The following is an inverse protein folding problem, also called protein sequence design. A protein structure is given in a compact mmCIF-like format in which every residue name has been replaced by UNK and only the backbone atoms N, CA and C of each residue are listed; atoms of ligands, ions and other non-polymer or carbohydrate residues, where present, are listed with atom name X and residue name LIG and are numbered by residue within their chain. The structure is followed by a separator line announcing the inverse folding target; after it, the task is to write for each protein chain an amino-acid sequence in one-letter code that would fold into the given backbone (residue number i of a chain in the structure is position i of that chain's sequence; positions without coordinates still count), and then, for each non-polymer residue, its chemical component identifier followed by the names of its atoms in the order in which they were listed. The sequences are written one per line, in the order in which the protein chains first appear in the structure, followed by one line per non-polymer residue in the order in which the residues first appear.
data_IF_252838756097
#
_entry.id   IF_252838756097
#
_cell.length_a   1.000
_cell.length_b   1.000
_cell.length_c   1.000
_cell.angle_alpha   90.00
_cell.angle_beta   90.00
_cell.angle_gamma   90.00
#
_symmetry.space_group_name_H-M   'P 1'
#
loop_
_entity.id
_entity.type
_entity.pdbx_description
1 polymer ?
#
# COMPACT_ATOMS: atom_id res chain seq x y z
N UNK A 1 3.43 -1.80 -17.79
CA UNK A 1 3.47 -2.67 -17.61
C UNK A 1 2.07 -2.81 -16.24
N UNK A 2 2.25 -3.09 -15.20
CA UNK A 2 1.24 -2.71 -14.23
C UNK A 2 1.36 -2.99 -13.02
N UNK A 3 0.91 -1.86 -11.86
CA UNK A 3 1.08 -1.92 -10.90
C UNK A 3 1.14 -3.00 -9.97
N UNK A 4 1.94 -3.04 -8.48
CA UNK A 4 1.60 -3.97 -7.64
C UNK A 4 0.03 -3.77 -7.06
N UNK A 5 -0.71 -4.92 -6.94
CA UNK A 5 -1.95 -4.71 -6.32
C UNK A 5 -2.23 -5.21 -5.39
N UNK A 6 -2.42 -5.40 -3.95
CA UNK A 6 -3.23 -6.20 -3.22
C UNK A 6 -5.08 -6.06 -3.22
N UNK A 7 -5.49 -7.59 -3.59
CA UNK A 7 -6.93 -7.63 -3.26
C UNK A 7 -7.42 -7.33 -1.65
N UNK A 8 -8.50 -7.02 -1.27
CA UNK A 8 -8.70 -6.77 -0.23
C UNK A 8 -10.55 -6.80 0.07
N UNK A 9 -11.04 -7.35 0.87
CA UNK A 9 -12.02 -7.24 1.30
C UNK A 9 -12.64 -5.99 2.79
N UNK A 10 -13.17 -4.87 1.95
CA UNK A 10 -13.51 -4.22 2.82
C UNK A 10 -14.74 -2.49 2.46
N UNK A 11 -14.84 -1.50 3.01
CA UNK A 11 -15.37 -0.61 2.84
C UNK A 11 -14.92 0.70 2.88
N UNK A 12 -15.42 1.44 2.33
CA UNK A 12 -14.20 2.97 2.12
C UNK A 12 -15.72 4.04 2.50
N UNK A 13 -14.95 4.74 3.76
CA UNK A 13 -15.47 5.70 4.44
C UNK A 13 -14.80 7.33 3.85
N UNK A 14 -15.67 8.22 3.60
CA UNK A 14 -14.96 9.52 3.41
C UNK A 14 -15.68 10.37 4.02
N UNK A 15 -14.71 11.06 5.07
CA UNK A 15 -15.61 12.28 5.91
C UNK A 15 -15.69 13.83 5.30
N UNK A 16 -16.90 13.43 5.55
CA UNK A 16 -16.95 14.86 4.97
C UNK A 16 -16.68 16.12 5.80
N UNK A 17 -15.46 17.09 5.00
CA UNK A 17 -15.18 17.97 5.68
C UNK A 17 -13.54 18.15 5.26
N UNK A 18 -13.04 17.38 5.96
CA UNK A 18 -11.57 17.39 6.05
C UNK A 18 -11.14 16.41 4.75
N UNK A 19 -12.10 15.47 4.31
CA UNK A 19 -11.50 14.62 2.76
C UNK A 19 -10.61 13.31 3.66
N UNK A 20 -10.76 13.23 4.44
CA UNK A 20 -9.56 12.07 5.09
C UNK A 20 -10.37 10.80 4.34
N UNK A 21 -10.10 9.80 3.91
CA UNK A 21 -10.20 8.24 3.71
C UNK A 21 -9.93 7.47 4.97
N UNK A 22 -10.81 6.69 5.04
CA UNK A 22 -11.06 5.66 6.40
C UNK A 22 -11.26 4.18 5.50
N UNK A 23 -10.56 3.10 5.61
CA UNK A 23 -10.73 1.68 4.85
C UNK A 23 -11.26 1.03 6.37
N UNK A 24 -12.72 0.40 6.64
CA UNK A 24 -12.99 -0.43 7.22
C UNK A 24 -12.60 -2.14 6.57
N UNK A 25 -11.30 -2.69 6.62
CA UNK A 25 -10.69 -4.10 6.69
C UNK A 25 -11.57 -4.90 6.93
N UNK A 26 -12.16 -5.95 6.28
CA UNK A 26 -12.82 -7.11 6.51
C UNK A 26 -11.98 -8.47 6.81
N UNK A 27 -11.62 -8.48 5.27
CA UNK A 27 -10.15 -9.61 5.03
C UNK A 27 -9.38 -9.27 4.10
N UNK A 28 -8.13 -8.96 4.98
CA UNK A 28 -6.87 -8.69 3.96
C UNK A 28 -6.49 -9.23 2.89
N UNK A 29 -6.66 -10.62 2.92
CA UNK A 29 -6.72 -11.55 1.79
C UNK A 29 -7.42 -12.73 1.04
N UNK A 30 -8.68 -12.03 0.91
CA UNK A 30 -9.84 -12.59 0.55
C UNK A 30 -9.76 -13.64 -1.23
N UNK A 31 -10.26 -14.87 -0.96
CA UNK A 31 -9.91 -15.52 -2.33
C UNK A 31 -10.93 -15.61 -3.56
N UNK A 32 -11.96 -15.01 -3.12
CA UNK A 32 -13.05 -14.10 -4.25
C UNK A 32 -13.18 -13.07 -4.36
N UNK A 33 -13.83 -12.43 -5.53
CA UNK A 33 -13.76 -11.19 -6.00
C UNK A 33 -15.56 -10.92 -5.55
N UNK A 34 -15.38 -9.82 -5.08
CA UNK A 34 -16.87 -9.71 -4.53
C UNK A 34 -17.10 -8.27 -4.32
N UNK A 35 -18.90 -8.34 -4.70
CA UNK A 35 -19.29 -6.49 -4.02
C UNK A 35 -18.16 -5.95 -3.50
N UNK A 36 -17.45 -6.01 -2.47
CA UNK A 36 -17.12 -5.26 -1.51
C UNK A 36 -15.49 -5.78 -1.32
N UNK A 37 -15.04 -6.54 -2.38
CA UNK A 37 -13.85 -6.09 -3.32
C UNK A 37 -13.27 -4.51 -3.06
N UNK A 38 -11.62 -4.43 -2.58
CA UNK A 38 -11.30 -3.30 -2.65
C UNK A 38 -9.77 -3.69 -3.04
N UNK A 39 -8.75 -2.88 -4.11
CA UNK A 39 -7.42 -2.95 -4.15
C UNK A 39 -6.48 -1.78 -3.45
N UNK A 40 -5.95 -2.50 -3.22
CA UNK A 40 -4.33 -1.13 -2.32
C UNK A 40 -3.13 -1.44 -3.39
N UNK A 41 -2.51 -0.37 -3.54
CA UNK A 41 -1.42 -0.51 -3.76
C UNK A 41 -0.69 0.56 -3.24
N UNK A 42 0.65 0.38 -2.78
CA UNK A 42 1.75 1.30 -1.80
C UNK A 42 2.57 1.57 -3.38
N UNK A 43 3.40 3.11 -2.73
CA UNK A 43 4.06 3.38 -3.04
C UNK A 43 5.41 3.39 -2.61
N UNK A 44 6.58 3.09 -2.75
CA UNK A 44 7.75 3.88 -1.98
C UNK A 44 7.48 5.17 -2.18
N UNK A 45 8.88 5.68 -1.25
CA UNK A 45 8.92 7.38 -1.37
C UNK A 45 9.96 7.47 -1.63
N UNK A 46 10.63 8.79 -2.50
CA UNK A 46 12.19 8.87 -3.34
C UNK A 46 12.81 9.71 -1.79
N UNK A 47 13.89 9.28 -1.90
CA UNK A 47 15.09 10.24 -1.37
C UNK A 47 14.59 11.80 -2.08
N UNK A 48 14.75 12.68 -1.11
CA UNK A 48 14.71 14.12 -1.22
C UNK A 48 13.08 14.69 -1.52
N UNK A 49 12.66 15.31 -3.03
CA UNK A 49 11.11 15.72 -3.05
C UNK A 49 10.43 14.47 -2.50
N UNK A 50 9.20 14.72 -1.82
CA UNK A 50 8.34 13.54 -1.18
C UNK A 50 7.46 12.88 -2.65
N UNK A 51 8.20 12.66 -4.00
CA UNK A 51 7.78 11.56 -5.17
C UNK A 51 7.25 10.05 -4.71
N UNK A 52 6.53 10.13 -5.03
CA UNK A 52 6.03 8.32 -4.92
C UNK A 52 6.53 7.40 -5.97
N UNK A 53 6.80 6.35 -6.14
CA UNK A 53 6.80 5.16 -7.50
C UNK A 53 5.86 4.55 -6.81
N UNK A 54 5.23 4.03 -7.60
CA UNK A 54 3.84 2.87 -7.13
C UNK A 54 4.53 1.56 -8.02
N UNK A 55 5.43 0.51 -7.69
CA UNK A 55 6.56 -0.55 -8.17
C UNK A 55 5.10 -1.46 -8.84
N UNK A 56 5.72 -1.75 -9.78
CA UNK A 56 5.15 -2.97 -10.70
C UNK A 56 6.03 -3.93 -10.87
N UNK A 57 7.28 -3.95 -10.83
CA UNK A 57 8.29 -5.07 -10.64
C UNK A 57 9.88 -4.17 -10.22
N UNK A 58 11.04 -5.18 -9.63
CA UNK A 58 12.13 -4.74 -9.39
C UNK A 58 12.65 -5.65 -10.20
N UNK A 59 14.40 -5.28 -10.57
CA UNK A 59 15.03 -6.08 -11.04
C UNK A 59 16.56 -6.01 -10.37
N UNK A 60 17.04 -6.98 -9.54
CA UNK A 60 18.11 -7.19 -9.10
C UNK A 60 19.42 -6.63 -10.06
N UNK A 61 20.81 -7.12 -9.40
CA UNK A 61 21.60 -6.48 -9.96
C UNK A 61 22.26 -7.82 -10.78
N UNK A 62 21.92 -9.33 -10.83
CA UNK A 62 21.53 -10.41 -11.17
C UNK A 62 20.85 -10.69 -12.14
N UNK A 63 20.05 -10.02 -12.82
CA UNK A 63 18.71 -9.78 -13.42
C UNK A 63 17.74 -10.75 -12.74
N UNK A 64 17.80 -11.16 -11.73
CA UNK A 64 16.10 -11.40 -11.47
C UNK A 64 15.21 -10.43 -11.24
N UNK A 65 14.23 -10.86 -11.92
CA UNK A 65 12.68 -9.97 -12.16
C UNK A 65 12.00 -11.00 -10.61
N UNK A 66 11.54 -9.95 -9.96
CA UNK A 66 10.81 -9.65 -8.93
C UNK A 66 9.32 -8.78 -9.13
N UNK A 67 7.89 -9.49 -9.49
CA UNK A 67 6.56 -9.20 -9.60
C UNK A 67 5.57 -9.10 -8.75
N UNK A 68 5.95 -9.79 -7.50
CA UNK A 68 5.05 -9.66 -6.15
C UNK A 68 5.04 -8.67 -5.10
N UNK A 69 4.30 -8.90 -4.22
CA UNK A 69 3.98 -7.85 -3.07
C UNK A 69 5.60 -8.38 -2.28
N UNK A 70 6.15 -9.28 -2.49
CA UNK A 70 7.24 -9.41 -1.72
C UNK A 70 8.63 -8.59 -2.11
N UNK A 71 8.19 -8.02 -3.37
CA UNK A 71 9.47 -6.52 -3.36
C UNK A 71 8.99 -5.64 -1.99
N UNK A 72 7.97 -5.55 -1.43
CA UNK A 72 8.22 -4.81 -0.27
C UNK A 72 9.39 -4.86 0.71
N UNK A 73 9.26 -6.39 1.51
CA UNK A 73 9.82 -6.99 2.16
C UNK A 73 11.63 -7.24 1.29
N UNK A 74 11.77 -7.30 0.10
CA UNK A 74 12.73 -7.38 -0.18
C UNK A 74 13.68 -6.44 -0.36
N UNK A 75 13.06 -4.88 -0.51
CA UNK A 75 13.48 -3.80 -0.04
C UNK A 75 14.25 -3.48 1.06
N UNK A 76 13.39 -3.76 1.77
CA UNK A 76 13.61 -3.76 3.43
C UNK A 76 14.84 -4.51 3.78
N UNK A 77 15.10 -5.62 3.85
CA UNK A 77 15.90 -6.50 3.79
C UNK A 77 17.39 -6.57 3.10
N UNK A 78 17.00 -6.41 1.70
CA UNK A 78 18.42 -5.92 0.56
C UNK A 78 18.73 -4.84 0.05
N UNK A 79 18.05 -3.55 0.39
CA UNK A 79 18.25 -2.51 -0.07
C UNK A 79 19.78 -1.70 -0.15
N UNK A 80 20.52 -1.93 1.16
CA UNK A 80 21.85 -1.58 1.37
C UNK A 80 22.64 -2.49 0.53
N UNK A 81 21.90 -3.59 0.45
CA UNK A 81 23.36 -4.79 -0.53
C UNK A 81 23.01 -4.83 -1.74
N UNK A 82 21.95 -3.77 -2.53
CA UNK A 82 21.47 -3.96 -4.02
C UNK A 82 21.11 -2.46 -3.84
N UNK A 83 21.76 -1.73 -3.93
CA UNK A 83 21.63 -0.12 -4.27
C UNK A 83 21.48 0.16 -5.57
N UNK A 84 21.53 -1.13 -6.54
CA UNK A 84 21.67 -0.80 -8.16
C UNK A 84 20.96 -1.01 -8.76
N UNK A 85 19.76 -2.53 -8.01
CA UNK A 85 18.93 -2.93 -8.08
C UNK A 85 17.66 -1.82 -8.91
N UNK A 86 16.68 -1.97 -9.30
CA UNK A 86 16.14 -1.10 -10.66
C UNK A 86 14.61 -1.54 -10.08
N UNK A 87 13.83 -0.37 -9.97
CA UNK A 87 12.61 -0.36 -9.52
C UNK A 87 11.26 0.05 -11.23
N UNK A 88 11.01 -0.42 -11.82
CA UNK A 88 10.17 0.19 -12.52
C UNK A 88 8.59 -0.09 -11.73
N UNK A 89 8.12 0.68 -12.29
CA UNK A 89 6.72 1.38 -11.78
C UNK A 89 6.34 2.91 -12.49
N UNK A 90 5.39 2.98 -11.54
CA UNK A 90 4.58 4.40 -11.90
C UNK A 90 4.69 5.87 -10.91
N UNK A 91 4.68 6.86 -11.68
CA UNK A 91 4.63 8.03 -10.82
C UNK A 91 3.46 8.55 -10.22
N UNK A 92 2.84 9.42 -9.47
CA UNK A 92 1.36 9.56 -8.94
C UNK A 92 0.89 10.09 -10.21
N UNK A 93 1.12 10.55 -11.41
CA UNK A 93 0.59 11.18 -12.41
C UNK A 93 0.14 10.17 -13.50
N UNK A 94 0.87 8.64 -13.14
CA UNK A 94 0.78 7.74 -13.97
C UNK A 94 1.55 7.59 -15.11
N UNK A 95 2.82 8.62 -15.18
CA UNK A 95 3.76 7.97 -15.97
C UNK A 95 4.74 7.06 -15.88
N UNK A 96 4.80 6.34 -16.82
CA UNK A 96 5.95 5.27 -16.31
C UNK A 96 6.95 5.77 -15.97
N UNK A 97 7.77 5.28 -14.88
CA UNK A 97 9.39 5.68 -14.83
C UNK A 97 10.34 4.08 -13.76
N UNK A 98 10.87 4.47 -13.42
CA UNK A 98 12.21 3.63 -12.91
C UNK A 98 12.91 4.53 -11.90
N UNK A 99 13.56 4.23 -11.10
CA UNK A 99 14.51 4.73 -10.27
C UNK A 99 15.34 3.42 -9.41
N UNK A 100 16.92 3.28 -9.14
CA UNK A 100 17.62 2.89 -8.22
C UNK A 100 17.19 2.43 -6.80
N UNK A 101 16.86 1.30 -6.11
CA UNK A 101 16.73 1.22 -4.91
C UNK A 101 17.37 1.86 -3.38
N UNK A 102 19.02 2.15 -3.87
CA UNK A 102 19.48 3.76 -3.59
C UNK A 102 18.41 5.13 -3.72
N UNK A 103 17.91 5.09 -4.69
CA UNK A 103 16.91 6.40 -4.51
C UNK A 103 15.80 6.59 -4.20
N UNK A 104 15.47 5.44 -2.87
CA UNK A 104 14.56 5.37 -1.76
C UNK A 104 14.60 5.91 -0.72
N UNK A 105 13.70 6.63 -0.17
CA UNK A 105 13.72 6.66 1.41
C UNK A 105 13.44 5.19 2.17
N UNK A 106 14.48 4.88 3.15
CA UNK A 106 13.86 3.08 3.10
C UNK A 106 13.40 3.28 4.77
N UNK A 107 13.47 4.54 5.62
CA UNK A 107 13.03 3.82 6.93
C UNK A 107 11.09 4.82 7.13
N UNK A 108 11.04 5.59 6.14
CA UNK A 108 9.67 5.50 6.21
C UNK A 108 8.43 4.62 6.03
N UNK A 109 7.45 4.54 6.19
CA UNK A 109 6.20 4.36 6.25
C UNK A 109 5.66 4.60 4.48
N UNK A 110 5.13 3.30 3.95
CA UNK A 110 4.64 3.26 2.70
C UNK A 110 3.36 3.61 2.28
N UNK A 111 2.83 5.02 1.69
CA UNK A 111 1.49 5.68 1.28
C UNK A 111 1.18 4.56 0.62
N UNK A 112 -0.38 4.43 0.90
CA UNK A 112 -1.43 3.50 0.68
C UNK A 112 -2.43 4.41 0.08
N UNK A 113 -2.50 3.56 -1.50
CA UNK A 113 -4.26 3.95 -2.25
C UNK A 113 -4.84 2.76 -1.89
N UNK A 114 -6.44 3.15 -1.97
CA UNK A 114 -7.10 2.24 -2.59
C UNK A 114 -8.08 2.52 -3.67
N UNK A 115 -8.02 1.22 -4.44
CA UNK A 115 -8.67 1.57 -5.84
C UNK A 115 -9.98 0.82 -5.95
N UNK A 116 -11.13 1.10 -6.74
CA UNK A 116 -12.32 0.55 -6.75
C UNK A 116 -12.43 -0.74 -7.38
N UNK A 117 -11.07 -1.00 -8.89
CA UNK A 117 -11.04 -1.88 -9.45
C UNK A 117 -9.55 -2.18 -9.64
N UNK A 118 -9.11 -3.37 -9.60
CA UNK A 118 -7.59 -3.89 -10.29
C UNK A 118 -7.09 -3.50 -11.48
N UNK A 119 -7.87 -2.86 -12.06
CA UNK A 119 -7.01 -2.33 -13.20
C UNK A 119 -7.08 -1.03 -13.61
N UNK A 120 -7.84 0.37 -12.18
CA UNK A 120 -7.53 1.69 -12.13
C UNK A 120 -6.30 2.10 -12.92
N UNK A 121 -6.20 2.89 -13.22
CA UNK A 121 -5.11 4.02 -13.10
C UNK A 121 -3.94 4.10 -11.91
N UNK A 122 -3.08 4.53 -11.49
CA UNK A 122 -2.49 5.70 -10.58
C UNK A 122 -3.07 6.28 -10.27
N UNK A 123 -3.82 7.26 -10.86
CA UNK A 123 -4.25 8.79 -11.19
C UNK A 123 -5.68 8.52 -10.29
N UNK A 124 -6.39 7.27 -10.09
CA UNK A 124 -7.73 6.79 -9.70
C UNK A 124 -7.21 6.66 -8.52
N UNK A 125 -6.06 6.87 -7.67
CA UNK A 125 -6.64 6.14 -6.34
C UNK A 125 -6.62 7.48 -5.46
N UNK A 126 -7.37 6.34 -3.99
CA UNK A 126 -7.77 7.87 -3.18
C UNK A 126 -6.51 7.17 -2.41
N UNK A 127 -5.86 8.45 -1.18
CA UNK A 127 -5.17 8.06 -0.21
C UNK A 127 -5.53 7.60 0.90
N UNK A 128 -5.56 6.60 1.26
CA UNK A 128 -5.86 5.90 2.58
C UNK A 128 -5.40 6.58 3.90
N UNK A 129 -5.68 7.15 4.54
CA UNK A 129 -5.49 7.82 6.19
C UNK A 129 -5.49 7.10 6.96
N UNK A 130 -6.58 5.83 7.20
CA UNK A 130 -7.00 5.12 8.42
C UNK A 130 -7.17 3.70 7.89
N UNK A 131 -7.09 2.99 8.85
CA UNK A 131 -7.50 1.68 8.48
C UNK A 131 -8.03 0.91 9.63
N UNK A 132 -9.61 1.20 9.38
CA UNK A 132 -10.36 0.87 10.95
C UNK A 132 -10.46 -0.77 11.45
N UNK A 133 -10.70 -1.64 12.21
CA UNK A 133 -11.06 -2.94 12.44
C UNK A 133 -11.81 -3.27 13.08
N UNK A 134 -12.86 -4.33 12.39
CA UNK A 134 -13.50 -4.12 13.08
C UNK A 134 -13.89 -4.85 14.61
N UNK A 135 -14.36 -4.35 15.96
CA UNK A 135 -14.16 -5.10 17.08
C UNK A 135 -15.36 -5.26 17.78
N UNK A 136 -15.96 -5.87 18.29
CA UNK A 136 -17.26 -6.34 19.36
C UNK A 136 -16.89 -5.47 20.38
N UNK A 137 -15.82 -5.28 20.96
CA UNK A 137 -15.26 -4.98 22.51
C UNK A 137 -15.03 -3.25 22.73
N UNK A 138 -15.35 -2.63 21.62
CA UNK A 138 -15.40 -1.34 21.73
C UNK A 138 -16.37 -0.67 21.13
N UNK A 139 -17.11 0.11 21.70
CA UNK A 139 -18.26 1.13 21.88
C UNK A 139 -18.01 2.02 20.76
N UNK A 140 -16.67 2.58 20.57
CA UNK A 140 -16.00 3.96 20.41
C UNK A 140 -14.63 3.83 19.86
N UNK A 141 -14.50 4.31 18.60
CA UNK A 141 -12.83 4.50 17.68
C UNK A 141 -11.92 3.95 18.37
N UNK A 142 -10.79 3.10 18.57
CA UNK A 142 -9.65 3.58 19.54
C UNK A 142 -8.86 3.53 18.75
N UNK A 143 -7.47 3.88 18.68
CA UNK A 143 -6.39 3.79 18.06
C UNK A 143 -5.36 2.75 18.63
N UNK A 144 -5.00 1.87 17.58
CA UNK A 144 -4.32 0.48 18.07
C UNK A 144 -3.06 0.42 17.42
N UNK A 145 -2.47 -0.85 17.21
CA UNK A 145 -1.12 -0.95 16.68
C UNK A 145 -2.05 -2.18 14.69
N UNK A 146 -1.13 -2.09 14.03
CA UNK A 146 -1.62 -3.36 13.05
C UNK A 146 -1.34 -4.66 13.73
N UNK A 147 -2.48 -5.59 13.53
CA UNK A 147 -2.70 -6.96 13.96
C UNK A 147 -0.99 -7.61 13.43
N UNK A 148 -0.83 -8.68 14.87
CA UNK A 148 0.69 -8.69 14.26
C UNK A 148 0.69 -10.00 12.57
N UNK A 149 0.21 -10.43 12.71
CA UNK A 149 -0.72 -11.49 11.26
C UNK A 149 -0.73 -10.78 10.25
N UNK A 150 -0.86 -9.36 9.93
CA UNK A 150 -0.54 -8.84 8.75
C UNK A 150 0.82 -8.98 8.15
N UNK A 151 0.76 -9.35 6.82
CA UNK A 151 2.10 -9.25 6.23
C UNK A 151 2.38 -7.74 5.33
N UNK A 152 3.58 -7.69 5.14
CA UNK A 152 4.33 -6.25 4.31
C UNK A 152 3.31 -6.50 3.43
N UNK A 153 2.89 -5.79 2.01
CA UNK A 153 3.40 -4.13 2.37
C UNK A 153 2.12 -3.60 3.54
N UNK A 154 0.99 -4.14 3.82
CA UNK A 154 -0.11 -3.41 4.35
C UNK A 154 0.13 -3.11 5.93
N UNK A 155 0.82 -4.35 6.74
CA UNK A 155 1.16 -3.53 8.17
C UNK A 155 2.10 -2.26 7.79
N UNK A 156 2.96 -1.77 6.66
CA UNK A 156 3.94 -0.79 6.97
C UNK A 156 3.28 -0.08 6.23
N UNK A 157 2.41 0.05 6.04
CA UNK A 157 1.10 1.13 5.37
C UNK A 157 1.41 2.46 6.47
N UNK A 158 1.18 3.73 5.64
CA UNK A 158 1.52 5.15 6.26
C UNK A 158 -0.20 5.49 6.46
N UNK A 159 -0.59 4.90 7.52
CA UNK A 159 -2.03 5.28 7.66
C UNK A 159 -1.87 4.99 9.77
N UNK A 160 -3.19 5.70 9.74
CA UNK A 160 -3.51 5.43 11.32
C UNK A 160 -4.13 4.09 12.12
N UNK A 161 -4.45 3.22 12.80
CA UNK A 161 -5.15 2.12 12.90
C UNK A 161 -6.00 2.50 14.03
N UNK A 162 -7.05 1.96 13.41
CA UNK A 162 -8.17 2.28 14.77
C UNK A 162 -9.32 0.82 14.91
N UNK A 163 -9.39 0.72 15.98
CA UNK A 163 -10.67 -0.57 16.35
C UNK A 163 -11.77 0.37 16.33
N UNK A 164 -13.01 -0.22 15.66
CA UNK A 164 -14.35 0.36 15.80
C UNK A 164 -15.42 -0.57 16.09
N UNK A 165 -16.37 -0.07 16.53
CA UNK A 165 -17.75 -1.04 16.74
C UNK A 165 -18.22 -1.72 15.34
N UNK A 166 -18.32 -3.29 15.49
CA UNK A 166 -18.90 -3.86 14.53
C UNK A 166 -20.06 -3.32 13.92
N UNK A 167 -20.34 -2.85 12.54
CA UNK A 167 -21.84 -2.06 11.50
C UNK A 167 -22.79 -3.00 12.41
#
# INVERSE_FOLDING_TARGET
MKPLTQHIHGKLFREEGNGRTALLLLNPNPDEVTAVSLYLRYAFVLLGPEEYIFPAFILDDWGHEMRSLDIYEWVRENADHFPRAEIFGYEADGRETQCFVRGLELVVKLPCYVYQNEGDKVTEGLRVDEIWLPDVSVAEPMPTKPPPELKRPLRAARVSWQRVPPD
#
